data_IF_564096437360
#
_entry.id   IF_564096437360
#
_cell.length_a   1.000
_cell.length_b   1.000
_cell.length_c   1.000
_cell.angle_alpha   90.00
_cell.angle_beta   90.00
_cell.angle_gamma   90.00
#
_symmetry.space_group_name_H-M   'P 1'
#
loop_
_entity.id
_entity.type
_entity.pdbx_description
1 polymer ?
#
# COMPACT_ATOMS: atom_id res chain seq x y z
N UNK A 1 36.72 74.86 16.05
CA UNK A 1 36.16 74.18 15.31
C UNK A 1 35.33 72.73 15.91
N UNK A 2 34.24 72.86 16.25
CA UNK A 2 32.89 72.01 17.04
C UNK A 2 33.17 71.03 16.50
N UNK A 3 32.78 69.67 17.14
CA UNK A 3 32.56 68.15 16.73
C UNK A 3 30.80 68.31 16.60
N UNK A 4 30.84 67.40 15.64
CA UNK A 4 29.52 67.57 14.80
C UNK A 4 28.85 66.50 15.75
N UNK A 5 27.24 67.29 16.05
CA UNK A 5 26.28 65.77 17.12
C UNK A 5 25.77 64.80 15.81
N UNK A 6 25.82 63.86 16.42
CA UNK A 6 25.31 62.79 15.57
C UNK A 6 23.78 62.34 16.06
N UNK A 7 22.33 61.96 15.08
CA UNK A 7 20.85 62.06 15.71
C UNK A 7 20.80 60.68 16.42
N UNK A 8 20.28 60.55 16.93
CA UNK A 8 19.71 58.90 18.19
C UNK A 8 19.78 58.01 17.00
N UNK A 9 19.86 56.44 17.19
CA UNK A 9 19.44 55.26 15.93
C UNK A 9 18.39 54.86 17.21
N UNK A 10 17.37 54.63 16.86
CA UNK A 10 16.13 54.30 16.92
C UNK A 10 16.04 52.64 16.85
N UNK A 11 15.90 51.94 17.98
CA UNK A 11 16.10 50.21 17.69
C UNK A 11 14.84 49.72 16.89
N UNK A 12 15.07 49.64 15.52
CA UNK A 12 14.18 48.60 14.88
C UNK A 12 13.93 47.42 15.62
N UNK A 13 12.62 47.21 16.05
CA UNK A 13 11.91 46.00 16.36
C UNK A 13 12.00 45.16 15.31
N UNK A 14 13.01 44.68 15.04
CA UNK A 14 12.63 43.29 13.90
C UNK A 14 11.70 42.45 15.30
N UNK A 15 10.13 42.24 14.51
CA UNK A 15 9.80 41.25 14.65
C UNK A 15 10.02 39.89 14.07
N UNK A 16 10.99 39.22 14.79
CA UNK A 16 11.08 37.81 14.32
C UNK A 16 10.00 37.28 14.49
N UNK A 17 9.12 36.98 13.24
CA UNK A 17 7.68 36.50 13.09
C UNK A 17 8.40 34.96 13.26
N UNK A 18 8.41 34.36 14.66
CA UNK A 18 8.10 32.70 14.95
C UNK A 18 7.90 32.04 13.84
N UNK A 19 8.75 31.68 12.76
CA UNK A 19 8.81 30.65 12.50
C UNK A 19 8.68 29.44 13.21
N UNK A 20 7.34 29.20 13.79
CA UNK A 20 7.25 27.58 14.40
C UNK A 20 7.84 26.77 13.90
N UNK A 21 8.99 26.16 14.45
CA UNK A 21 9.80 25.02 14.14
C UNK A 21 9.18 24.18 14.05
N UNK A 22 8.23 23.98 13.12
CA UNK A 22 8.04 23.01 12.57
C UNK A 22 9.43 21.77 12.60
N UNK A 23 9.19 21.25 13.02
CA UNK A 23 10.72 20.52 12.88
C UNK A 23 10.10 19.37 11.01
N UNK A 24 11.13 19.08 10.08
CA UNK A 24 10.76 18.80 9.17
C UNK A 24 10.19 17.38 8.75
N UNK A 25 10.47 16.52 9.71
CA UNK A 25 10.00 15.42 10.27
C UNK A 25 8.66 15.56 10.25
N UNK A 26 8.16 16.20 11.16
CA UNK A 26 6.63 16.10 11.54
C UNK A 26 5.72 16.73 10.33
N UNK A 27 6.17 17.98 9.69
CA UNK A 27 5.06 18.37 8.68
C UNK A 27 5.02 17.73 7.42
N UNK A 28 6.21 16.99 6.97
CA UNK A 28 6.22 15.77 6.29
C UNK A 28 5.13 14.67 6.52
N UNK A 29 5.11 14.37 7.49
CA UNK A 29 4.46 13.05 8.27
C UNK A 29 2.58 13.48 8.21
N UNK A 30 2.40 14.45 7.87
CA UNK A 30 0.99 14.85 7.84
C UNK A 30 0.87 15.29 6.54
N UNK A 31 1.78 16.13 6.28
CA UNK A 31 1.62 16.15 4.23
C UNK A 31 1.26 14.68 3.89
N UNK A 32 2.22 13.63 4.23
CA UNK A 32 2.12 11.70 3.98
C UNK A 32 1.09 11.65 4.25
N UNK A 33 0.30 11.88 5.43
CA UNK A 33 -0.76 11.13 5.95
C UNK A 33 -2.16 11.83 5.28
N UNK A 34 -2.18 12.88 5.12
CA UNK A 34 -2.96 13.60 4.19
C UNK A 34 -3.09 13.18 2.54
N UNK A 35 -2.02 12.84 1.88
CA UNK A 35 -1.78 12.07 0.85
C UNK A 35 -2.36 10.79 0.72
N UNK A 36 -2.08 10.29 1.75
CA UNK A 36 -2.40 8.75 2.00
C UNK A 36 -4.02 8.57 2.38
N UNK A 37 -4.57 9.55 2.97
CA UNK A 37 -6.09 9.75 3.03
C UNK A 37 -6.86 9.84 1.68
N UNK A 38 -6.23 10.69 1.28
CA UNK A 38 -6.71 11.14 -0.52
C UNK A 38 -6.38 9.96 -1.65
N UNK A 39 -5.65 9.02 -1.03
CA UNK A 39 -5.26 8.00 -1.90
C UNK A 39 -6.40 6.85 -1.71
N UNK A 40 -6.20 6.46 -0.30
CA UNK A 40 -7.63 5.94 0.47
C UNK A 40 -8.98 6.40 -0.16
N UNK A 41 -9.35 7.30 -0.04
CA UNK A 41 -10.83 7.75 -0.80
C UNK A 41 -10.74 7.58 -2.30
N UNK A 42 -9.64 8.28 -3.03
CA UNK A 42 -9.72 7.71 -4.06
C UNK A 42 -9.84 6.29 -4.59
N UNK A 43 -9.26 5.29 -4.00
CA UNK A 43 -8.93 3.92 -4.38
C UNK A 43 -10.52 3.14 -3.79
N UNK A 44 -11.23 3.88 -3.02
CA UNK A 44 -12.55 3.79 -2.25
C UNK A 44 -13.83 4.69 -3.33
N UNK A 45 -13.80 4.70 -4.39
CA UNK A 45 -14.41 5.92 -4.95
C UNK A 45 -14.28 5.22 -6.18
N UNK A 46 -13.30 4.57 -6.45
CA UNK A 46 -13.34 3.34 -7.59
C UNK A 46 -13.97 1.86 -7.65
N UNK A 47 -14.61 1.97 -6.33
CA UNK A 47 -15.02 0.39 -5.75
C UNK A 47 -16.32 0.20 -6.84
N UNK A 48 -16.76 -1.01 -7.17
CA UNK A 48 -17.89 -1.39 -7.86
C UNK A 48 -19.01 -1.54 -6.82
N UNK A 49 -19.86 -1.07 -7.27
CA UNK A 49 -21.36 -1.26 -6.11
C UNK A 49 -21.51 -2.74 -5.56
N UNK A 50 -21.72 -2.97 -4.26
CA UNK A 50 -21.66 -3.87 -3.99
C UNK A 50 -22.56 -4.97 -3.97
N UNK A 51 -24.12 -4.65 -4.59
CA UNK A 51 -25.03 -4.90 -5.45
C UNK A 51 -24.32 -5.85 -6.52
N UNK A 52 -23.77 -5.34 -7.21
CA UNK A 52 -23.08 -6.20 -8.61
C UNK A 52 -22.06 -6.65 -8.05
N UNK A 53 -21.17 -6.82 -6.91
CA UNK A 53 -20.11 -7.89 -6.53
C UNK A 53 -21.06 -9.08 -6.12
N UNK A 54 -22.17 -9.02 -5.61
CA UNK A 54 -23.64 -9.55 -4.37
C UNK A 54 -24.48 -10.25 -5.77
N UNK A 55 -24.10 -10.35 -7.14
CA UNK A 55 -25.35 -10.17 -7.98
C UNK A 55 -25.43 -11.91 -8.28
N UNK A 56 -26.60 -12.75 -8.28
CA UNK A 56 -26.63 -13.97 -8.12
C UNK A 56 -26.72 -14.55 -9.25
N UNK A 57 -27.32 -13.51 -9.88
CA UNK A 57 -27.65 -14.34 -11.53
C UNK A 57 -26.54 -14.22 -12.51
N UNK A 58 -25.40 -13.34 -11.78
CA UNK A 58 -24.28 -13.80 -12.75
C UNK A 58 -23.54 -14.55 -12.55
N UNK A 59 -23.91 -15.34 -11.49
CA UNK A 59 -22.92 -16.84 -10.85
C UNK A 59 -23.19 -17.99 -11.67
N UNK A 60 -22.37 -18.41 -12.24
CA UNK A 60 -22.35 -19.82 -13.10
C UNK A 60 -21.37 -20.75 -12.71
N UNK A 61 -21.71 -22.31 -12.62
CA UNK A 61 -20.60 -23.07 -12.63
C UNK A 61 -19.37 -23.01 -13.50
N UNK A 62 -17.91 -23.01 -13.44
CA UNK A 62 -16.94 -23.04 -14.57
C UNK A 62 -17.06 -24.66 -14.87
N UNK A 63 -17.46 -24.84 -16.39
CA UNK A 63 -16.99 -25.84 -16.81
C UNK A 63 -15.66 -26.79 -16.59
N UNK A 64 -14.72 -25.95 -16.37
CA UNK A 64 -13.12 -26.67 -16.51
C UNK A 64 -12.41 -25.66 -15.54
N UNK A 65 -11.09 -26.39 -14.79
CA UNK A 65 -10.23 -25.07 -14.11
C UNK A 65 -9.75 -24.55 -15.21
N UNK A 66 -9.58 -24.76 -16.51
CA UNK A 66 -8.63 -23.67 -17.24
C UNK A 66 -9.84 -22.02 -17.28
N UNK A 67 -11.31 -22.49 -17.45
CA UNK A 67 -12.05 -21.42 -17.68
C UNK A 67 -12.46 -20.92 -16.16
N UNK A 68 -12.03 -21.68 -15.00
CA UNK A 68 -12.25 -20.78 -13.68
C UNK A 68 -11.05 -19.94 -13.44
N UNK A 69 -9.91 -20.38 -13.38
CA UNK A 69 -9.01 -19.48 -13.98
C UNK A 69 -9.02 -17.92 -14.30
N UNK A 70 -9.36 -18.14 -15.80
CA UNK A 70 -9.56 -17.33 -16.66
C UNK A 70 -10.94 -16.29 -16.53
N UNK A 71 -12.09 -16.87 -15.69
CA UNK A 71 -12.44 -15.97 -15.03
C UNK A 71 -12.34 -15.31 -14.08
N UNK A 72 -11.59 -16.04 -13.24
CA UNK A 72 -11.30 -15.15 -11.76
C UNK A 72 -9.91 -14.33 -12.38
N UNK A 73 -9.25 -14.42 -13.38
CA UNK A 73 -8.34 -13.60 -13.55
C UNK A 73 -8.91 -12.25 -14.13
N UNK A 74 -10.19 -12.31 -14.98
CA UNK A 74 -10.97 -11.63 -15.78
C UNK A 74 -11.33 -10.92 -14.25
N UNK A 75 -12.25 -11.26 -13.45
CA UNK A 75 -13.05 -11.14 -12.21
C UNK A 75 -11.71 -9.81 -11.22
N UNK A 76 -10.57 -10.60 -11.35
CA UNK A 76 -9.67 -9.75 -10.35
C UNK A 76 -9.32 -8.30 -10.45
N UNK A 77 -8.82 -8.12 -12.06
CA UNK A 77 -8.98 -7.22 -12.79
C UNK A 77 -10.26 -6.07 -12.33
N UNK A 78 -11.56 -6.62 -12.92
CA UNK A 78 -12.76 -5.59 -12.81
C UNK A 78 -13.30 -5.23 -11.23
N UNK A 79 -12.89 -6.56 -10.21
CA UNK A 79 -13.26 -5.94 -8.61
C UNK A 79 -12.15 -6.18 -7.62
N UNK A 80 -11.20 -5.33 -8.40
CA UNK A 80 -9.48 -5.29 -7.59
C UNK A 80 -9.72 -4.59 -6.52
N UNK A 81 -10.77 -3.52 -6.42
CA UNK A 81 -10.78 -2.56 -4.69
C UNK A 81 -11.69 -3.01 -4.27
N UNK A 82 -12.68 -3.73 -4.55
CA UNK A 82 -13.98 -4.71 -3.44
C UNK A 82 -12.99 -6.10 -3.29
N UNK A 83 -12.31 -6.63 -4.01
CA UNK A 83 -11.15 -8.09 -3.61
C UNK A 83 -10.29 -7.20 -2.18
N UNK A 84 -9.76 -6.30 -2.53
CA UNK A 84 -8.57 -5.56 -1.85
C UNK A 84 -9.28 -5.16 -0.44
N UNK A 85 -10.89 -4.81 -0.54
CA UNK A 85 -11.53 -4.58 0.78
C UNK A 85 -11.90 -5.45 1.69
N UNK A 86 -12.60 -6.77 0.94
CA UNK A 86 -12.95 -8.26 1.34
C UNK A 86 -11.22 -8.83 2.32
N UNK A 87 -10.36 -8.88 1.40
CA UNK A 87 -8.53 -9.43 1.91
C UNK A 87 -8.28 -8.69 3.14
N UNK A 88 -7.96 -7.11 2.91
CA UNK A 88 -8.31 -6.66 4.48
C UNK A 88 -8.86 -6.78 5.24
N UNK A 89 -10.12 -6.95 5.02
CA UNK A 89 -11.33 -7.12 6.14
C UNK A 89 -10.97 -8.37 6.91
N UNK A 90 -10.04 -9.39 6.24
CA UNK A 90 -10.46 -11.02 6.33
C UNK A 90 -8.87 -10.83 7.04
N UNK A 91 -8.15 -10.09 7.04
CA UNK A 91 -6.98 -10.16 7.62
C UNK A 91 -7.34 -9.45 8.86
N UNK A 92 -7.79 -8.03 8.96
CA UNK A 92 -8.43 -7.07 10.30
C UNK A 92 -9.19 -8.08 11.38
N UNK A 93 -10.06 -9.14 10.92
CA UNK A 93 -10.62 -9.73 11.72
C UNK A 93 -9.59 -10.62 11.98
N UNK A 94 -8.85 -11.21 11.34
CA UNK A 94 -7.66 -12.44 12.25
C UNK A 94 -7.12 -11.51 13.00
N UNK A 95 -6.64 -10.51 13.09
CA UNK A 95 -5.52 -10.09 14.32
C UNK A 95 -7.12 -9.51 15.30
N UNK A 96 -8.39 -8.91 15.33
CA UNK A 96 -9.02 -8.98 16.20
C UNK A 96 -9.27 -9.81 16.53
N UNK A 97 -9.04 -11.49 16.45
CA UNK A 97 -9.64 -12.05 17.41
C UNK A 97 -8.61 -13.17 17.94
N UNK A 98 -7.22 -12.30 17.63
CA UNK A 98 -5.98 -12.77 18.09
C UNK A 98 -5.31 -11.38 18.83
N UNK A 99 -5.90 -11.01 20.13
CA UNK A 99 -5.14 -10.12 20.48
C UNK A 99 -3.76 -9.82 21.04
N UNK A 100 -3.29 -11.45 20.85
CA UNK A 100 -1.91 -11.15 21.56
C UNK A 100 -1.03 -10.57 20.49
N UNK A 101 -1.59 -11.11 18.92
CA UNK A 101 -0.56 -10.55 18.07
C UNK A 101 -0.86 -9.03 17.44
N UNK A 102 -1.65 -8.45 17.96
CA UNK A 102 -2.46 -7.33 18.05
C UNK A 102 -1.47 -6.38 18.79
N UNK A 103 -1.49 -6.83 20.10
CA UNK A 103 -0.41 -6.13 21.02
C UNK A 103 0.76 -6.13 20.46
N UNK A 104 1.41 -7.15 20.13
CA UNK A 104 3.00 -7.04 20.19
C UNK A 104 3.20 -6.36 18.14
N UNK A 105 2.23 -6.15 17.32
CA UNK A 105 2.45 -6.09 16.21
C UNK A 105 1.88 -3.98 16.20
N UNK A 106 1.37 -4.15 17.17
CA UNK A 106 1.30 -2.27 17.65
C UNK A 106 1.99 -2.04 18.24
N UNK A 107 2.54 -2.88 19.63
CA UNK A 107 4.01 -2.31 19.68
C UNK A 107 5.16 -2.13 19.07
N UNK A 108 5.55 -3.05 17.93
CA UNK A 108 6.24 -2.98 16.86
C UNK A 108 6.22 -1.53 16.65
N UNK A 109 4.86 -1.45 16.00
CA UNK A 109 4.56 -0.18 15.22
C UNK A 109 5.06 0.78 15.99
N UNK A 110 4.61 1.34 17.19
CA UNK A 110 4.84 2.17 17.94
C UNK A 110 6.73 2.40 18.22
N UNK A 111 7.16 1.24 18.04
CA UNK A 111 8.64 1.65 18.34
C UNK A 111 9.48 2.09 17.23
N UNK A 112 8.36 1.42 15.75
CA UNK A 112 9.41 1.98 14.49
C UNK A 112 8.91 3.80 15.12
N UNK A 113 7.54 4.09 15.05
CA UNK A 113 6.76 5.62 14.87
C UNK A 113 7.47 6.30 15.77
N UNK A 114 7.73 6.17 17.05
CA UNK A 114 8.53 7.00 17.81
C UNK A 114 9.87 7.21 17.18
N UNK A 115 10.89 6.03 16.85
CA UNK A 115 12.47 6.21 16.37
C UNK A 115 12.44 6.98 15.21
N UNK A 116 11.73 7.29 14.00
CA UNK A 116 11.66 7.63 12.79
C UNK A 116 10.60 8.76 13.21
N UNK A 117 9.43 8.69 13.27
CA UNK A 117 8.72 9.92 13.61
C UNK A 117 8.20 10.88 14.42
N UNK A 118 8.20 10.42 15.74
CA UNK A 118 8.66 11.43 17.16
C UNK A 118 9.80 12.21 17.76
N UNK A 119 10.91 10.89 17.50
CA UNK A 119 12.28 10.82 18.25
C UNK A 119 13.16 11.86 17.30
N UNK A 120 13.56 13.31 18.06
CA UNK A 120 14.20 14.19 17.84
C UNK A 120 15.67 14.59 18.39
N UNK A 121 15.87 13.95 19.42
CA UNK A 121 17.11 13.48 19.84
C UNK A 121 18.12 11.96 19.85
N UNK A 122 18.84 12.24 20.14
CA UNK A 122 19.69 10.75 19.84
C UNK A 122 18.93 9.69 21.38
N UNK A 123 18.76 8.59 20.82
CA UNK A 123 18.48 7.03 22.24
C UNK A 123 19.22 7.38 23.22
N UNK A 124 19.22 7.67 24.25
CA UNK A 124 19.83 7.80 25.51
C UNK A 124 19.14 6.21 26.27
N UNK A 125 19.96 5.25 26.75
CA UNK A 125 19.59 4.35 27.87
C UNK A 125 20.83 4.24 28.67
N UNK A 126 20.22 4.70 30.21
CA UNK A 126 21.48 4.40 31.32
C UNK A 126 22.43 5.19 30.81
N UNK A 127 22.48 6.28 30.67
CA UNK A 127 23.51 7.36 30.00
C UNK A 127 24.69 7.14 29.32
N UNK A 128 24.05 5.72 28.30
CA UNK A 128 24.86 5.69 27.06
C UNK A 128 23.52 5.90 25.72
N UNK A 129 25.04 6.82 25.04
CA UNK A 129 23.84 7.20 23.52
C UNK A 129 24.00 6.10 22.78
N UNK A 130 23.00 5.84 22.20
CA UNK A 130 23.23 4.25 20.70
C UNK A 130 23.16 5.52 19.91
N UNK A 131 24.04 4.51 19.28
CA UNK A 131 24.60 5.14 17.75
C UNK A 131 23.04 4.74 16.81
N UNK A 132 22.53 5.62 15.24
CA UNK A 132 21.71 4.95 14.69
C UNK A 132 21.53 3.41 14.39
N UNK A 133 22.88 3.02 13.86
CA UNK A 133 23.02 1.58 13.81
C UNK A 133 22.83 0.81 14.48
N UNK A 134 23.18 0.70 15.77
CA UNK A 134 22.62 0.13 17.16
C UNK A 134 21.15 -0.05 17.36
N UNK A 135 21.01 0.92 17.43
CA UNK A 135 19.18 1.37 17.42
C UNK A 135 18.84 0.38 16.42
N UNK A 136 18.78 0.62 14.98
CA UNK A 136 18.11 0.21 13.60
C UNK A 136 18.15 -1.41 14.08
N UNK A 137 19.59 -1.91 14.43
CA UNK A 137 20.14 -3.57 14.87
C UNK A 137 19.04 -4.22 15.77
N UNK A 138 19.16 -3.83 16.91
CA UNK A 138 18.03 -3.69 17.71
C UNK A 138 16.93 -3.71 17.40
N UNK A 139 16.18 -2.87 17.01
CA UNK A 139 14.87 -3.05 16.55
C UNK A 139 14.51 -3.91 15.17
N UNK A 140 15.77 -4.13 14.37
CA UNK A 140 15.51 -5.48 13.47
C UNK A 140 15.21 -6.75 14.54
N UNK A 141 16.38 -7.22 15.25
CA UNK A 141 16.58 -8.06 16.12
C UNK A 141 15.34 -8.12 16.85
N UNK A 142 14.72 -6.93 17.33
CA UNK A 142 13.65 -7.05 18.37
C UNK A 142 12.24 -7.57 16.98
N UNK A 143 12.16 -6.91 15.99
CA UNK A 143 11.00 -7.08 14.80
C UNK A 143 11.29 -9.16 14.67
N UNK A 144 12.58 -9.70 14.75
CA UNK A 144 12.50 -10.82 14.07
C UNK A 144 12.56 -11.87 15.64
N UNK A 145 12.54 -11.42 16.37
CA UNK A 145 12.10 -12.07 17.68
C UNK A 145 10.92 -12.30 18.00
N UNK A 146 10.12 -11.00 18.16
CA UNK A 146 8.79 -10.71 17.83
C UNK A 146 7.68 -11.63 16.61
N UNK A 147 8.70 -12.34 15.50
CA UNK A 147 8.31 -13.32 14.33
C UNK A 147 7.96 -14.41 14.47
N UNK A 148 9.00 -14.66 15.07
CA UNK A 148 9.16 -16.04 15.82
C UNK A 148 8.73 -16.73 17.01
N UNK A 149 8.53 -15.47 18.05
CA UNK A 149 7.54 -15.87 19.06
C UNK A 149 5.96 -15.72 18.90
N UNK A 150 5.48 -15.23 18.00
CA UNK A 150 4.01 -14.70 17.91
C UNK A 150 3.48 -15.11 16.78
N UNK A 151 2.63 -15.75 16.91
CA UNK A 151 1.65 -16.61 15.56
C UNK A 151 1.40 -15.57 14.61
N UNK A 152 1.62 -14.21 14.47
CA UNK A 152 1.70 -13.26 13.74
C UNK A 152 1.69 -13.71 12.15
N UNK A 153 2.81 -14.38 12.28
CA UNK A 153 3.16 -14.67 10.21
C UNK A 153 2.01 -16.14 10.08
N UNK A 154 1.91 -16.90 11.12
CA UNK A 154 0.54 -18.04 10.62
C UNK A 154 -0.51 -17.41 10.55
N UNK A 155 -1.26 -16.38 11.39
CA UNK A 155 -2.42 -15.66 11.39
C UNK A 155 -2.56 -14.94 9.61
N UNK A 156 -1.37 -14.06 9.81
CA UNK A 156 -1.00 -13.29 8.01
C UNK A 156 -1.38 -14.21 6.88
N UNK A 157 -0.62 -15.58 6.75
CA UNK A 157 -0.41 -16.48 5.98
C UNK A 157 -2.15 -17.12 5.85
N UNK A 158 -2.50 -17.46 6.85
CA UNK A 158 -3.79 -18.39 7.24
C UNK A 158 -5.21 -17.40 6.53
N UNK A 159 -5.09 -16.26 6.95
CA UNK A 159 -5.88 -15.06 6.24
C UNK A 159 -6.00 -14.46 5.32
N UNK A 160 -4.62 -14.38 4.81
CA UNK A 160 -4.56 -14.17 3.19
C UNK A 160 -4.51 -15.45 2.57
N UNK A 161 -4.67 -16.71 3.12
CA UNK A 161 -5.04 -17.97 2.14
C UNK A 161 -6.77 -18.03 1.74
N UNK A 162 -7.34 -18.01 3.31
CA UNK A 162 -8.77 -17.46 3.29
C UNK A 162 -9.30 -16.62 2.57
N UNK A 163 -9.35 -15.31 2.78
CA UNK A 163 -9.42 -14.21 1.49
C UNK A 163 -9.10 -14.82 0.17
N UNK A 164 -8.16 -15.23 -0.40
CA UNK A 164 -7.50 -15.24 -2.07
C UNK A 164 -8.73 -16.22 -1.98
N UNK A 165 -8.76 -17.41 -1.55
CA UNK A 165 -10.11 -18.52 -1.30
C UNK A 165 -11.12 -18.38 -1.86
N UNK A 166 -11.82 -16.93 -1.00
CA UNK A 166 -12.97 -16.84 -0.66
C UNK A 166 -13.09 -15.48 -2.55
N UNK A 167 -12.17 -14.65 -2.58
CA UNK A 167 -11.97 -13.85 -3.91
C UNK A 167 -12.03 -14.92 -5.04
N UNK A 168 -11.16 -15.89 -5.27
CA UNK A 168 -10.87 -16.71 -6.05
C UNK A 168 -12.21 -17.58 -6.59
N UNK A 169 -12.61 -18.04 -5.46
CA UNK A 169 -14.55 -18.67 -5.32
C UNK A 169 -15.56 -17.42 -5.81
N UNK A 170 -14.95 -16.40 -5.67
CA UNK A 170 -16.19 -15.26 -6.53
C UNK A 170 -15.96 -15.14 -8.00
N UNK A 171 -14.53 -14.69 -8.06
CA UNK A 171 -13.97 -14.71 -9.35
C UNK A 171 -13.92 -15.97 -10.53
N UNK A 172 -13.81 -17.08 -9.58
CA UNK A 172 -14.35 -18.45 -10.87
C UNK A 172 -15.55 -17.93 -11.47
N UNK A 173 -16.63 -18.41 -10.13
CA UNK A 173 -18.00 -18.41 -10.71
C UNK A 173 -19.44 -17.51 -11.20
N UNK A 174 -17.98 -15.98 -10.98
CA UNK A 174 -18.89 -15.07 -11.66
C UNK A 174 -18.38 -15.07 -13.35
N UNK A 175 -19.82 -14.90 -14.23
CA UNK A 175 -19.73 -15.15 -15.45
C UNK A 175 -19.19 -13.79 -15.64
N UNK A 176 -17.63 -13.19 -16.48
CA UNK A 176 -17.91 -11.92 -16.88
C UNK A 176 -18.48 -11.54 -18.13
N UNK A 177 -18.57 -10.58 -17.94
CA UNK A 177 -19.40 -9.58 -19.44
C UNK A 177 -18.55 -9.47 -20.26
N UNK A 178 -18.65 -9.53 -21.46
CA UNK A 178 -18.46 -9.54 -22.83
C UNK A 178 -17.68 -8.37 -23.25
N UNK A 179 -18.28 -7.43 -23.01
CA UNK A 179 -18.23 -6.08 -23.41
C UNK A 179 -17.10 -5.69 -23.39
N UNK A 180 -15.76 -6.44 -21.97
CA UNK A 180 -14.50 -5.79 -21.86
C UNK A 180 -13.51 -6.66 -22.52
N UNK A 181 -13.79 -7.53 -23.30
CA UNK A 181 -12.90 -8.23 -24.68
C UNK A 181 -11.69 -6.78 -25.12
N UNK A 182 -12.54 -5.99 -25.43
CA UNK A 182 -11.77 -5.01 -26.43
C UNK A 182 -10.43 -4.10 -25.35
N UNK A 183 -10.44 -3.99 -24.10
CA UNK A 183 -10.13 -3.30 -23.71
C UNK A 183 -8.79 -3.97 -22.56
N UNK A 184 -8.61 -5.25 -22.91
CA UNK A 184 -7.47 -6.80 -22.30
C UNK A 184 -6.86 -6.95 -23.13
N UNK A 185 -7.46 -6.70 -24.42
CA UNK A 185 -6.76 -7.29 -26.00
C UNK A 185 -6.01 -6.07 -26.24
N UNK A 186 -5.85 -4.99 -26.07
CA UNK A 186 -5.02 -3.58 -26.33
C UNK A 186 -3.95 -3.99 -24.95
N UNK A 187 -3.84 -3.86 -23.93
CA UNK A 187 -3.17 -4.38 -22.75
C UNK A 187 -1.95 -5.38 -22.86
N UNK A 188 -2.33 -6.04 -24.04
CA UNK A 188 -1.36 -7.37 -24.55
C UNK A 188 -0.65 -6.94 -25.45
N UNK A 189 -0.59 -6.13 -26.32
CA UNK A 189 -0.39 -5.65 -27.72
C UNK A 189 1.18 -5.25 -27.51
N UNK A 190 2.23 -5.55 -26.84
CA UNK A 190 3.63 -4.89 -26.81
C UNK A 190 4.13 -6.26 -27.25
N UNK A 191 3.65 -8.13 -27.18
CA UNK A 191 3.93 -9.01 -27.25
C UNK A 191 3.59 -9.22 -28.96
N UNK A 192 3.04 -8.48 -29.81
CA UNK A 192 2.60 -8.81 -31.00
C UNK A 192 3.19 -7.89 -31.76
N UNK A 193 3.97 -6.64 -31.53
CA UNK A 193 5.30 -6.45 -32.26
C UNK A 193 5.94 -7.50 -32.47
N UNK A 194 6.94 -8.15 -32.15
CA UNK A 194 7.62 -9.21 -32.02
C UNK A 194 7.34 -10.46 -32.71
N UNK A 195 6.26 -10.60 -32.98
CA UNK A 195 5.89 -11.76 -33.98
C UNK A 195 5.83 -11.15 -35.74
N UNK A 196 5.38 -10.15 -35.77
CA UNK A 196 5.17 -9.44 -36.61
C UNK A 196 6.45 -9.37 -37.82
N UNK A 197 7.87 -9.65 -37.05
CA UNK A 197 8.96 -9.43 -37.73
C UNK A 197 9.48 -10.40 -38.78
N UNK A 198 8.80 -11.99 -38.43
CA UNK A 198 9.40 -12.81 -39.65
C UNK A 198 8.78 -13.42 -40.57
N UNK A 199 8.43 -12.16 -41.22
CA UNK A 199 7.84 -12.27 -42.50
C UNK A 199 8.60 -13.23 -43.46
N UNK A 200 8.51 -14.33 -43.63
CA UNK A 200 9.42 -15.25 -44.89
C UNK A 200 8.56 -14.49 -46.18
N UNK A 201 9.44 -14.36 -46.94
CA UNK A 201 8.99 -13.65 -48.49
C UNK A 201 8.36 -15.20 -48.77
N UNK A 202 7.20 -14.99 -49.24
CA UNK A 202 6.74 -16.46 -50.12
C UNK A 202 6.52 -15.77 -51.96
N UNK A 203 7.78 -16.29 -52.56
CA UNK A 203 8.03 -15.99 -53.78
C UNK A 203 6.83 -16.38 -54.65
N UNK A 204 6.36 -15.61 -55.36
CA UNK A 204 5.14 -15.73 -56.68
C UNK A 204 5.82 -16.40 -57.59
N UNK A 205 5.46 -17.70 -57.81
CA UNK A 205 5.59 -18.36 -59.13
C UNK A 205 4.09 -18.56 -59.69
N UNK A 206 3.91 -17.62 -60.79
CA UNK A 206 2.59 -17.78 -61.36
C UNK A 206 3.44 -17.90 -63.06
N UNK A 207 2.55 -18.77 -63.59
CA UNK A 207 2.69 -19.51 -65.18
C UNK A 207 3.55 -19.19 -65.81
#
# INVERSE_FOLDING_TARGET
MAPASQPPVIPVSQQGGATVGVTPSQATFWAFAGRAQDAVNLALAQKRPWAEVADRSQLAKPESFSEAITRARKNWFYFRINYSIILTGVVALSLIFNPGALFFLLALLAGWVYLYLIRSEPLVINGRTFSEREVLLGMSVFTIIMIFMTSVGSILISALLIGGAICFAHGAYRVPDDLFLDEQESAGGFLSFLSSGTGVPQMMSHV
#
